data_IF_239056355932
#
_entry.id   IF_239056355932
#
_cell.length_a   1.000
_cell.length_b   1.000
_cell.length_c   1.000
_cell.angle_alpha   90.00
_cell.angle_beta   90.00
_cell.angle_gamma   90.00
#
_symmetry.space_group_name_H-M   'P 1'
#
loop_
_entity.id
_entity.type
_entity.pdbx_description
1 polymer ?
#
# COMPACT_ATOMS: atom_id res chain seq x y z
N UNK A 1 -8.39 -10.59 -5.28
CA UNK A 1 -8.69 -10.52 -6.33
C UNK A 1 -8.38 -12.59 -6.57
N UNK A 2 -8.75 -13.25 -7.58
CA UNK A 2 -9.08 -14.68 -7.63
C UNK A 2 -8.14 -14.76 -8.78
N UNK A 3 -7.67 -15.72 -8.88
CA UNK A 3 -6.45 -16.49 -10.07
C UNK A 3 -6.61 -17.92 -10.27
N UNK A 4 -6.46 -18.44 -12.26
CA UNK A 4 -6.55 -19.87 -12.04
C UNK A 4 -5.56 -19.96 -12.02
N UNK A 5 -4.15 -20.27 -11.55
CA UNK A 5 -2.98 -20.67 -11.29
C UNK A 5 -2.15 -22.13 -12.54
N UNK A 6 -1.44 -22.18 -13.13
CA UNK A 6 -0.20 -23.57 -13.98
C UNK A 6 0.62 -22.57 -13.72
N UNK A 7 1.21 -23.58 -12.42
CA UNK A 7 2.47 -22.86 -11.39
C UNK A 7 4.06 -23.62 -12.73
N UNK A 8 4.12 -24.51 -13.12
CA UNK A 8 4.76 -25.29 -14.19
C UNK A 8 6.37 -25.16 -13.40
N UNK A 9 7.04 -24.61 -14.04
CA UNK A 9 8.48 -24.04 -13.93
C UNK A 9 8.57 -22.05 -13.83
N UNK A 10 7.17 -21.42 -13.88
CA UNK A 10 6.96 -20.17 -13.74
C UNK A 10 7.06 -19.70 -12.25
N UNK A 11 7.77 -18.43 -12.53
CA UNK A 11 7.99 -17.96 -11.36
C UNK A 11 6.61 -16.52 -10.85
N UNK A 12 6.22 -16.02 -9.73
CA UNK A 12 5.41 -15.09 -9.46
C UNK A 12 5.65 -14.25 -8.15
N UNK A 13 4.96 -12.92 -8.88
CA UNK A 13 5.00 -11.73 -7.92
C UNK A 13 4.16 -11.27 -8.18
N UNK A 14 3.39 -10.54 -6.86
CA UNK A 14 2.64 -9.51 -6.69
C UNK A 14 3.50 -8.00 -7.09
N UNK A 15 2.80 -7.50 -7.85
CA UNK A 15 3.18 -5.67 -8.05
C UNK A 15 2.49 -5.08 -7.50
N UNK A 16 2.71 -3.68 -7.20
CA UNK A 16 1.50 -2.58 -6.60
C UNK A 16 1.70 -1.96 -7.83
N UNK A 17 0.47 -1.58 -7.90
CA UNK A 17 0.41 -0.29 -9.28
C UNK A 17 -0.54 1.06 -8.73
N UNK A 18 0.03 2.31 -9.41
CA UNK A 18 -0.15 3.26 -8.60
C UNK A 18 -0.33 3.21 -7.62
N UNK A 19 1.30 2.67 -6.67
CA UNK A 19 1.38 2.90 -5.38
C UNK A 19 1.17 4.55 -4.90
N UNK A 20 1.12 5.17 -3.83
CA UNK A 20 1.19 5.92 -2.78
C UNK A 20 1.12 5.61 -1.70
N UNK A 21 1.92 4.78 -1.12
CA UNK A 21 1.42 4.38 0.94
C UNK A 21 2.20 3.95 1.68
N UNK A 22 2.44 3.26 2.55
CA UNK A 22 3.68 3.49 3.59
C UNK A 22 3.86 1.32 3.40
N UNK A 23 2.92 0.61 3.63
CA UNK A 23 2.94 -0.57 3.53
C UNK A 23 1.80 -1.34 3.24
N UNK A 24 2.09 -2.77 2.43
CA UNK A 24 0.82 -3.55 1.83
C UNK A 24 1.45 -4.77 2.31
N UNK A 25 0.56 -5.37 3.05
CA UNK A 25 0.40 -6.64 3.23
C UNK A 25 -0.28 -7.72 2.07
N UNK A 26 0.64 -8.71 1.66
CA UNK A 26 -0.08 -9.58 0.80
C UNK A 26 -0.02 -10.89 1.62
N UNK A 27 -1.25 -11.11 0.94
CA UNK A 27 -1.78 -12.86 1.72
C UNK A 27 -2.16 -13.36 0.48
N UNK A 28 -2.18 -14.80 0.09
CA UNK A 28 -1.94 -16.09 -0.62
C UNK A 28 -2.77 -17.19 0.38
N UNK A 29 -4.33 -17.28 -0.36
CA UNK A 29 -5.68 -18.47 0.33
C UNK A 29 -5.14 -18.06 1.80
N UNK A 30 -5.16 -16.93 2.06
CA UNK A 30 -5.44 -16.51 3.67
C UNK A 30 -4.35 -16.98 4.20
N UNK A 31 -3.20 -17.03 3.75
CA UNK A 31 -1.98 -17.22 4.67
C UNK A 31 -0.88 -15.75 4.02
N UNK A 32 -0.37 -15.56 5.24
CA UNK A 32 0.59 -13.94 5.28
C UNK A 32 1.57 -14.46 4.57
N UNK A 33 2.00 -13.52 2.89
CA UNK A 33 2.84 -13.80 2.24
C UNK A 33 4.53 -13.22 2.51
N UNK A 34 3.77 -11.93 3.17
CA UNK A 34 4.80 -10.97 3.64
C UNK A 34 4.38 -9.57 3.11
N UNK A 35 5.04 -8.74 3.24
CA UNK A 35 4.86 -7.17 3.49
C UNK A 35 5.77 -6.35 2.12
N UNK A 36 4.86 -5.56 1.20
CA UNK A 36 5.57 -4.57 0.53
C UNK A 36 5.50 -2.97 1.30
N UNK A 37 6.98 -2.58 1.54
CA UNK A 37 7.19 -1.51 2.39
C UNK A 37 8.05 -0.39 1.49
N UNK A 38 8.91 -1.33 0.59
CA UNK A 38 9.88 -0.26 -0.45
C UNK A 38 10.14 -0.74 -1.59
N UNK A 39 10.68 0.34 -2.41
CA UNK A 39 11.04 0.04 -3.83
C UNK A 39 11.95 -1.59 -4.24
N UNK A 40 11.60 -2.71 -4.86
CA UNK A 40 10.96 -2.40 -6.37
C UNK A 40 9.26 -2.71 -6.26
N UNK A 41 8.24 -2.47 -4.95
CA UNK A 41 6.83 -2.44 -4.46
C UNK A 41 6.29 -3.68 -5.03
N UNK A 42 7.26 -4.78 -4.93
CA UNK A 42 6.84 -5.91 -5.59
C UNK A 42 7.29 -7.34 -4.36
N UNK A 43 6.32 -8.41 -4.28
CA UNK A 43 6.81 -9.50 -3.34
C UNK A 43 6.66 -10.88 -4.47
N UNK A 44 7.30 -11.81 -4.36
CA UNK A 44 7.79 -12.82 -4.52
C UNK A 44 6.55 -13.64 -3.59
N UNK A 45 6.15 -14.21 -4.54
CA UNK A 45 4.58 -15.27 -4.21
C UNK A 45 4.58 -16.90 -4.31
N UNK A 46 5.69 -17.28 -5.07
CA UNK A 46 5.76 -18.49 -6.37
C UNK A 46 5.17 -19.70 -4.73
N UNK A 47 6.25 -19.74 -4.13
CA UNK A 47 6.14 -20.73 -3.00
C UNK A 47 4.42 -20.53 -2.40
N UNK A 48 3.44 -19.94 -2.12
CA UNK A 48 2.22 -20.18 -1.47
C UNK A 48 1.10 -20.64 -2.76
N UNK A 49 1.57 -20.29 -3.65
CA UNK A 49 0.85 -20.91 -4.65
C UNK A 49 0.32 -22.06 -5.08
N UNK A 50 -1.44 -22.40 -5.06
CA UNK A 50 -0.96 -24.24 -5.41
C UNK A 50 -1.39 -24.11 -7.28
N UNK A 51 -1.27 -25.41 -7.57
CA UNK A 51 -2.43 -24.73 -9.12
C UNK A 51 -3.88 -24.88 -9.08
N UNK A 52 -4.31 -24.82 -9.70
CA UNK A 52 -6.03 -23.70 -10.06
C UNK A 52 -6.28 -22.83 -9.43
N UNK A 53 -7.27 -22.74 -9.12
CA UNK A 53 -7.87 -21.10 -7.91
C UNK A 53 -7.12 -20.93 -6.95
N UNK A 54 -6.33 -19.26 -7.23
CA UNK A 54 -5.39 -18.85 -5.81
C UNK A 54 -6.79 -17.27 -5.19
N UNK A 55 -7.02 -17.42 -3.92
CA UNK A 55 -7.13 -15.82 -3.47
C UNK A 55 -5.87 -15.16 -3.13
N UNK A 56 -5.69 -13.87 -3.94
CA UNK A 56 -4.34 -13.13 -3.40
C UNK A 56 -4.78 -12.11 -2.81
N UNK A 57 -4.84 -11.65 -1.88
CA UNK A 57 -4.99 -10.24 -0.94
C UNK A 57 -4.52 -8.99 -0.43
N UNK A 58 -4.02 -8.30 -1.06
CA UNK A 58 -3.50 -7.19 -0.70
C UNK A 58 -4.64 -6.07 0.15
N UNK A 59 -3.83 -6.05 1.51
CA UNK A 59 -3.99 -5.27 2.38
C UNK A 59 -3.62 -3.80 2.87
N UNK A 60 -3.91 -2.68 2.33
CA UNK A 60 -3.50 -1.19 2.53
C UNK A 60 -3.27 -0.79 3.49
N UNK A 61 -2.31 -0.56 4.33
CA UNK A 61 -1.72 -0.07 5.54
C UNK A 61 -1.86 1.51 5.40
N UNK A 62 -2.82 2.47 5.76
CA UNK A 62 -2.27 3.76 5.93
C UNK A 62 -1.33 4.75 6.80
N UNK A 63 -1.14 5.26 6.74
CA UNK A 63 -0.46 6.26 7.81
C UNK A 63 -1.34 7.44 8.70
N UNK A 64 -0.93 7.49 9.72
CA UNK A 64 -2.02 8.48 10.34
C UNK A 64 -1.85 9.67 10.32
N UNK A 65 -0.95 10.72 8.98
CA UNK A 65 -0.72 11.74 8.57
C UNK A 65 -2.14 12.50 8.56
N UNK A 66 -3.23 11.54 7.70
CA UNK A 66 -4.74 12.16 7.27
C UNK A 66 -5.49 12.19 8.61
N UNK A 67 -5.46 11.15 9.55
CA UNK A 67 -6.38 10.75 10.88
C UNK A 67 -5.69 11.83 11.68
N UNK A 68 -4.47 11.78 11.93
CA UNK A 68 -3.98 13.01 13.21
C UNK A 68 -3.66 14.36 12.79
N UNK A 69 -3.70 14.38 11.55
CA UNK A 69 -2.79 15.70 11.08
C UNK A 69 -1.54 16.28 11.24
N UNK A 70 -1.32 18.13 11.63
CA UNK A 70 -2.00 18.61 11.47
C UNK A 70 -2.55 19.21 9.45
N UNK A 71 -3.41 19.46 10.11
CA UNK A 71 -4.04 19.96 8.34
C UNK A 71 -3.92 20.93 7.31
N UNK A 72 -3.17 22.38 8.30
CA UNK A 72 -2.81 23.73 7.77
C UNK A 72 -1.77 23.66 7.95
N UNK A 73 -0.73 22.92 8.10
CA UNK A 73 0.16 23.28 6.65
C UNK A 73 0.82 22.21 6.45
N UNK A 74 1.88 22.06 5.35
CA UNK A 74 2.30 21.34 4.15
C UNK A 74 2.02 20.02 5.50
N UNK A 75 2.28 19.05 4.40
CA UNK A 75 1.95 17.90 5.09
C UNK A 75 3.54 16.84 4.75
N UNK A 76 4.62 17.46 4.27
CA UNK A 76 5.75 16.78 3.57
C UNK A 76 7.16 16.22 4.48
N UNK A 77 6.89 16.63 5.80
CA UNK A 77 7.72 15.91 6.97
C UNK A 77 7.50 14.42 6.51
N UNK A 78 8.51 14.02 7.12
CA UNK A 78 8.87 12.48 7.16
C UNK A 78 7.80 11.86 8.21
N UNK A 79 7.98 12.86 9.98
CA UNK A 79 7.43 12.80 10.84
C UNK A 79 6.76 14.44 11.36
N UNK A 80 5.17 14.26 11.53
CA UNK A 80 4.50 14.86 12.14
C UNK A 80 4.83 14.41 13.96
N UNK A 81 5.80 15.22 14.61
CA UNK A 81 6.41 15.24 16.04
C UNK A 81 5.42 16.52 17.02
N UNK A 82 5.31 15.91 18.44
CA UNK A 82 4.14 16.94 19.16
C UNK A 82 4.00 18.18 19.04
N UNK A 83 5.57 19.41 18.36
CA UNK A 83 5.46 20.42 18.45
C UNK A 83 4.85 20.79 17.50
N UNK A 84 4.12 20.36 16.25
CA UNK A 84 3.48 20.71 15.34
C UNK A 84 2.81 20.53 15.45
N UNK A 85 1.64 20.73 16.96
CA UNK A 85 0.38 21.36 16.73
C UNK A 85 0.75 22.37 17.63
N UNK A 86 1.55 22.82 18.19
CA UNK A 86 1.40 24.10 18.85
C UNK A 86 1.16 25.11 17.71
N UNK A 87 1.70 24.93 16.46
CA UNK A 87 0.89 25.97 15.76
C UNK A 87 -0.03 26.25 14.90
N UNK A 88 -1.07 27.14 14.89
CA UNK A 88 -2.65 26.85 14.71
C UNK A 88 -2.74 28.00 13.64
N UNK A 89 -3.44 28.21 12.66
CA UNK A 89 -4.09 29.62 12.24
C UNK A 89 -4.80 30.20 13.41
N UNK A 90 -4.78 31.80 12.98
CA UNK A 90 -5.72 32.41 14.01
C UNK A 90 -7.29 32.31 13.60
N UNK A 91 -7.75 32.03 12.73
CA UNK A 91 -9.05 31.64 11.86
C UNK A 91 -9.12 30.13 11.80
N UNK A 92 -9.63 29.14 11.86
CA UNK A 92 -10.23 27.62 11.01
C UNK A 92 -10.38 28.30 9.12
N UNK A 93 -9.67 27.37 8.51
CA UNK A 93 -9.43 27.54 7.31
C UNK A 93 -10.55 26.76 6.87
N UNK A 94 -11.19 27.21 5.47
CA UNK A 94 -11.93 26.27 4.81
C UNK A 94 -11.66 24.62 4.70
N UNK A 95 -12.02 23.26 4.21
CA UNK A 95 -12.21 22.53 4.05
C UNK A 95 -10.73 22.17 2.62
N UNK A 96 -10.96 23.12 1.79
CA UNK A 96 -10.45 23.41 0.77
C UNK A 96 -8.80 23.73 0.59
N UNK A 97 -8.53 24.36 2.13
CA UNK A 97 -7.14 24.49 2.45
C UNK A 97 -6.74 23.90 3.35
N UNK A 98 -7.17 22.16 3.69
CA UNK A 98 -6.13 21.47 4.25
C UNK A 98 -5.68 20.61 3.21
N UNK A 99 -4.42 20.47 4.12
CA UNK A 99 -3.23 19.68 3.80
C UNK A 99 -3.70 18.53 3.51
N UNK A 100 -3.98 17.33 3.38
CA UNK A 100 -4.64 16.01 2.93
C UNK A 100 -3.78 15.47 2.32
N UNK A 101 -3.18 14.27 1.93
CA UNK A 101 -1.87 13.08 0.96
C UNK A 101 -3.27 12.06 0.53
N UNK A 102 -2.79 12.31 -0.62
CA UNK A 102 -3.39 10.72 -1.15
C UNK A 102 -2.77 9.72 -0.76
N UNK A 103 -3.48 8.48 -0.35
CA UNK A 103 -2.73 7.61 0.22
C UNK A 103 -3.83 5.98 -0.24
N UNK A 104 -2.51 4.86 -0.71
CA UNK A 104 -3.03 3.85 -0.53
C UNK A 104 -2.79 3.40 -2.49
N UNK A 105 -3.92 2.45 -3.08
CA UNK A 105 -2.97 1.71 -4.17
C UNK A 105 -4.28 2.06 -5.06
N UNK A 106 -3.99 3.05 -6.21
CA UNK A 106 -4.68 3.79 -7.37
C UNK A 106 -5.16 2.75 -8.68
N UNK A 107 -4.55 1.94 -8.58
CA UNK A 107 -4.85 0.84 -9.57
C UNK A 107 -4.69 -0.95 -8.74
N UNK A 108 -5.68 -1.82 -9.61
CA UNK A 108 -5.33 -2.88 -9.03
C UNK A 108 -4.54 -3.66 -9.32
N UNK A 109 -3.93 -4.32 -8.13
CA UNK A 109 -2.26 -4.62 -8.16
C UNK A 109 -2.37 -5.86 -9.21
N UNK A 110 -0.94 -6.11 -9.85
CA UNK A 110 -0.89 -6.58 -10.77
C UNK A 110 -0.28 -8.61 -10.09
N UNK A 111 -0.26 -9.29 -10.56
CA UNK A 111 0.16 -10.92 -10.62
C UNK A 111 0.93 -10.81 -11.60
N UNK A 112 2.38 -10.62 -11.99
CA UNK A 112 3.57 -11.04 -12.81
C UNK A 112 3.80 -12.44 -12.70
N UNK A 113 4.17 -13.09 -14.28
CA UNK A 113 4.53 -14.06 -14.29
C UNK A 113 5.82 -14.52 -14.91
N UNK A 114 6.78 -14.47 -14.82
CA UNK A 114 7.93 -14.93 -15.27
C UNK A 114 8.48 -16.46 -16.00
N UNK A 115 8.61 -17.15 -16.96
CA UNK A 115 8.65 -18.60 -17.00
C UNK A 115 9.84 -18.14 -17.40
N UNK A 116 10.78 -19.61 -16.52
CA UNK A 116 11.80 -19.74 -16.93
C UNK A 116 12.25 -20.71 -18.29
#
# INVERSE_FOLDING_TARGET
QKYVIEKGNATFKVKLTGWNGTLAEVQVNGTEAGIIAWPPEELAITQLLADGENEISVRIVGSLKNTFGYFYEDNNKWINGPHDWNIAPENQPGMDQYHLMDYGLFNPFELWKTLE
#
